data_IF_453865488705
#
_entry.id   IF_453865488705
#
_cell.length_a   1.000
_cell.length_b   1.000
_cell.length_c   1.000
_cell.angle_alpha   90.00
_cell.angle_beta   90.00
_cell.angle_gamma   90.00
#
_symmetry.space_group_name_H-M   'P 1'
#
loop_
_entity.id
_entity.type
_entity.pdbx_description
1 polymer ?
#
# COMPACT_ATOMS: atom_id res chain seq x y z
N UNK A 1 -2.15 -6.54 42.37
CA UNK A 1 -2.46 -7.23 42.02
C UNK A 1 -3.26 -8.06 40.53
N UNK A 2 -2.90 -8.29 39.25
CA UNK A 2 -3.78 -8.63 38.62
C UNK A 2 -3.00 -9.23 37.26
N UNK A 3 -3.02 -10.78 37.63
CA UNK A 3 -2.39 -11.82 36.87
C UNK A 3 -3.29 -11.62 35.15
N UNK A 4 -2.89 -11.71 34.31
CA UNK A 4 -2.87 -11.71 32.96
C UNK A 4 -3.34 -13.02 32.58
N UNK A 5 -4.10 -13.78 32.23
CA UNK A 5 -4.79 -14.87 31.49
C UNK A 5 -4.63 -14.55 29.78
N UNK A 6 -3.79 -15.39 29.45
CA UNK A 6 -3.27 -15.30 28.02
C UNK A 6 -4.46 -16.38 27.36
N UNK A 7 -6.04 -16.15 26.59
CA UNK A 7 -6.17 -17.34 26.05
C UNK A 7 -5.56 -18.17 24.80
N UNK A 8 -5.66 -19.08 24.65
CA UNK A 8 -4.82 -19.92 23.36
C UNK A 8 -5.50 -19.81 22.08
N UNK A 9 -4.61 -19.23 20.96
CA UNK A 9 -5.33 -18.96 19.88
C UNK A 9 -5.97 -20.46 18.76
N UNK A 10 -6.95 -19.76 18.18
CA UNK A 10 -7.79 -20.58 17.67
C UNK A 10 -7.17 -21.94 16.62
N UNK A 11 -7.01 -23.18 16.59
CA UNK A 11 -6.46 -24.03 16.00
C UNK A 11 -6.76 -23.80 14.11
N UNK A 12 -7.47 -22.95 13.83
CA UNK A 12 -8.13 -22.52 12.00
C UNK A 12 -7.11 -21.77 11.87
N UNK A 13 -5.93 -20.90 12.73
CA UNK A 13 -5.47 -20.28 11.78
C UNK A 13 -3.94 -20.87 11.56
N UNK A 14 -3.64 -21.99 12.28
CA UNK A 14 -2.18 -22.73 11.75
C UNK A 14 -2.44 -23.43 10.99
N UNK A 15 -3.87 -23.74 10.82
CA UNK A 15 -3.98 -24.72 9.80
C UNK A 15 -3.53 -23.85 8.29
N UNK A 16 -4.17 -22.69 8.01
CA UNK A 16 -4.12 -21.73 7.14
C UNK A 16 -2.52 -21.46 7.00
N UNK A 17 -1.80 -20.98 7.92
CA UNK A 17 -0.38 -20.81 7.70
C UNK A 17 0.13 -22.03 7.18
N UNK A 18 -0.21 -23.47 7.85
CA UNK A 18 0.50 -24.71 7.33
C UNK A 18 0.22 -24.62 5.81
N UNK A 19 -0.52 -24.75 5.57
CA UNK A 19 -0.72 -24.61 3.78
C UNK A 19 -0.38 -23.70 2.93
N UNK A 20 0.66 -22.88 3.36
CA UNK A 20 0.94 -21.62 1.92
C UNK A 20 2.48 -21.90 1.84
N UNK A 21 3.03 -23.10 2.78
CA UNK A 21 4.70 -23.39 2.57
C UNK A 21 5.07 -24.62 2.29
N UNK A 22 3.86 -25.65 2.84
CA UNK A 22 4.14 -27.17 3.27
C UNK A 22 3.54 -27.84 1.79
N UNK A 23 3.94 -28.53 1.10
CA UNK A 23 3.41 -29.38 0.27
C UNK A 23 2.76 -30.65 1.46
N UNK A 24 1.86 -31.81 0.06
CA UNK A 24 1.20 -32.62 0.90
C UNK A 24 1.89 -33.81 1.87
N UNK A 25 3.14 -33.70 1.27
CA UNK A 25 4.33 -35.07 1.89
C UNK A 25 4.02 -34.53 3.19
N UNK A 26 4.10 -32.99 3.40
CA UNK A 26 4.70 -32.65 5.03
C UNK A 26 3.65 -32.32 5.58
N UNK A 27 2.89 -32.72 5.46
CA UNK A 27 1.07 -32.01 6.00
C UNK A 27 0.74 -33.12 6.48
N UNK A 28 1.18 -34.60 6.03
CA UNK A 28 1.18 -36.20 6.43
C UNK A 28 2.26 -36.13 7.65
N UNK A 29 3.36 -35.99 7.19
CA UNK A 29 4.38 -36.21 8.42
C UNK A 29 4.31 -35.37 9.19
N UNK A 30 3.54 -34.25 9.20
CA UNK A 30 3.16 -33.26 10.33
C UNK A 30 1.67 -33.56 11.17
N UNK A 31 0.98 -34.52 11.28
CA UNK A 31 -0.09 -35.25 11.13
C UNK A 31 -0.05 -36.42 12.02
N UNK A 32 1.06 -37.01 11.47
CA UNK A 32 1.41 -38.38 11.79
C UNK A 32 2.46 -38.46 13.69
N UNK A 33 3.55 -37.16 13.38
CA UNK A 33 4.43 -36.89 14.67
C UNK A 33 3.99 -36.60 15.26
N UNK A 34 2.48 -35.48 15.59
CA UNK A 34 1.66 -35.36 16.83
C UNK A 34 1.50 -36.32 17.49
N UNK A 35 2.18 -36.54 18.94
CA UNK A 35 1.55 -37.31 19.94
C UNK A 35 0.14 -37.32 20.32
N UNK A 36 -0.38 -36.18 20.22
CA UNK A 36 -1.68 -36.13 20.64
C UNK A 36 -2.90 -36.93 19.90
N UNK A 37 -2.39 -37.82 18.70
CA UNK A 37 -3.44 -38.85 18.13
C UNK A 37 -4.13 -40.50 18.97
N UNK A 38 -3.16 -40.73 20.16
CA UNK A 38 -3.49 -41.85 20.70
C UNK A 38 -4.69 -41.95 22.03
N UNK A 39 -5.34 -40.44 22.10
CA UNK A 39 -6.23 -40.68 22.83
C UNK A 39 -8.25 -40.74 22.54
N UNK A 40 -8.37 -41.63 22.53
CA UNK A 40 -10.35 -42.13 22.17
C UNK A 40 -10.38 -41.71 21.26
N UNK A 41 -10.46 -42.98 20.36
CA UNK A 41 -11.13 -44.12 19.62
C UNK A 41 -12.32 -43.31 18.39
N UNK A 42 -11.97 -42.06 18.25
CA UNK A 42 -13.13 -41.02 17.28
C UNK A 42 -12.34 -40.91 16.35
N UNK A 43 -11.06 -41.20 15.73
CA UNK A 43 -10.11 -40.06 14.68
C UNK A 43 -10.01 -41.32 13.44
N UNK A 44 -10.78 -41.93 13.16
CA UNK A 44 -10.63 -43.22 12.02
C UNK A 44 -11.49 -41.88 10.53
N UNK A 45 -12.60 -41.15 10.96
CA UNK A 45 -13.25 -40.66 10.22
C UNK A 45 -12.84 -39.38 9.53
N UNK A 46 -12.24 -38.50 10.05
CA UNK A 46 -11.62 -37.15 10.08
C UNK A 46 -9.93 -37.33 9.22
N UNK A 47 -9.35 -38.36 9.50
CA UNK A 47 -8.02 -38.36 8.88
C UNK A 47 -8.57 -39.14 7.08
N UNK A 48 -9.42 -39.85 6.75
CA UNK A 48 -9.91 -40.20 5.56
C UNK A 48 -10.71 -39.02 4.94
N UNK A 49 -11.57 -38.54 5.31
CA UNK A 49 -11.96 -36.73 5.06
C UNK A 49 -10.86 -35.79 4.28
N UNK A 50 -9.95 -36.06 4.79
CA UNK A 50 -9.02 -34.97 4.64
C UNK A 50 -7.77 -35.62 3.51
N UNK A 51 -8.14 -36.42 3.73
CA UNK A 51 -7.19 -37.86 2.62
C UNK A 51 -7.77 -37.70 0.96
N UNK A 52 -9.19 -37.48 1.11
CA UNK A 52 -9.88 -37.77 -0.36
C UNK A 52 -10.12 -37.07 -0.70
N UNK A 53 -10.07 -35.58 0.46
CA UNK A 53 -10.52 -33.60 -0.57
C UNK A 53 -9.54 -33.81 -1.62
N UNK A 54 -9.57 -33.21 -2.82
CA UNK A 54 -9.01 -33.07 -3.70
C UNK A 54 -8.69 -31.39 -3.80
N UNK A 55 -7.18 -31.13 -3.23
CA UNK A 55 -7.16 -29.86 -3.37
C UNK A 55 -6.71 -29.09 -4.29
N UNK A 56 -7.58 -28.44 -4.97
CA UNK A 56 -7.45 -27.55 -6.07
C UNK A 56 -6.70 -26.21 -5.95
N UNK A 57 -5.95 -26.50 -6.84
CA UNK A 57 -4.62 -24.77 -6.53
C UNK A 57 -5.23 -24.25 -8.26
N UNK A 58 -4.77 -23.06 -8.53
CA UNK A 58 -5.02 -21.83 -9.29
C UNK A 58 -3.06 -21.67 -9.35
N UNK A 59 -2.23 -21.67 -10.12
CA UNK A 59 -0.34 -21.13 -10.03
C UNK A 59 -0.89 -20.16 -10.66
N UNK A 60 -0.32 -18.99 -10.51
CA UNK A 60 -0.69 -17.65 -11.24
C UNK A 60 1.64 -17.56 -11.37
N UNK A 61 1.73 -17.83 -12.76
CA UNK A 61 2.76 -17.62 -12.91
C UNK A 61 3.26 -16.40 -13.75
N UNK A 62 4.30 -15.85 -13.36
CA UNK A 62 4.58 -14.64 -13.92
C UNK A 62 6.17 -14.31 -13.70
N UNK A 63 6.20 -13.61 -15.02
CA UNK A 63 7.64 -13.25 -15.12
C UNK A 63 7.85 -11.62 -14.14
N UNK A 64 7.00 -10.85 -13.57
CA UNK A 64 6.79 -9.81 -12.48
C UNK A 64 6.43 -10.51 -11.66
N UNK A 65 5.34 -9.72 -10.57
CA UNK A 65 5.35 -10.01 -9.44
C UNK A 65 3.61 -10.95 -9.18
N UNK A 66 2.87 -10.72 -10.40
CA UNK A 66 1.81 -11.45 -10.84
C UNK A 66 0.69 -11.13 -9.53
N UNK A 67 0.60 -9.63 -9.47
CA UNK A 67 -0.34 -9.23 -8.52
C UNK A 67 -1.35 -8.92 -9.57
N UNK A 68 -1.91 -8.05 -10.58
CA UNK A 68 -2.81 -8.14 -11.75
C UNK A 68 -3.32 -9.33 -12.10
N UNK A 69 -2.77 -10.52 -12.40
CA UNK A 69 -3.20 -11.87 -12.78
C UNK A 69 -4.01 -12.15 -11.60
N UNK A 70 -3.59 -11.90 -10.39
CA UNK A 70 -4.26 -12.23 -9.01
C UNK A 70 -5.34 -11.51 -8.44
N UNK A 71 -5.37 -10.72 -8.76
CA UNK A 71 -6.60 -9.33 -8.51
C UNK A 71 -7.58 -10.70 -9.87
N UNK A 72 -7.32 -10.04 -10.79
CA UNK A 72 -8.38 -10.89 -12.03
C UNK A 72 -8.93 -12.07 -11.75
N UNK A 73 -7.99 -13.07 -11.27
CA UNK A 73 -8.55 -14.60 -10.88
C UNK A 73 -9.15 -14.56 -9.62
N UNK A 74 -8.84 -13.64 -8.70
CA UNK A 74 -9.63 -13.21 -7.14
C UNK A 74 -11.47 -13.02 -7.88
N UNK A 75 -10.69 -11.82 -8.79
CA UNK A 75 -12.58 -11.14 -9.21
C UNK A 75 -13.19 -12.02 -9.67
N UNK A 76 -12.66 -13.36 -10.45
CA UNK A 76 -13.68 -14.46 -10.90
C UNK A 76 -14.17 -15.49 -10.34
N UNK A 77 -13.21 -16.08 -9.60
CA UNK A 77 -13.65 -17.15 -8.16
C UNK A 77 -14.68 -16.02 -7.41
N UNK A 78 -15.08 -15.01 -7.19
CA UNK A 78 -16.34 -14.62 -6.59
C UNK A 78 -17.22 -14.67 -6.80
N UNK A 79 -17.84 -15.24 -8.65
CA UNK A 79 -18.49 -16.25 -9.44
C UNK A 79 -18.87 -17.59 -9.01
N UNK A 80 -18.04 -17.78 -8.39
CA UNK A 80 -18.02 -19.40 -7.47
C UNK A 80 -17.81 -19.46 -5.88
N UNK A 81 -18.86 -18.79 -5.08
CA UNK A 81 -18.99 -19.00 -3.56
C UNK A 81 -18.54 -20.05 -2.83
N UNK A 82 -18.93 -21.54 -3.59
CA UNK A 82 -18.61 -22.49 -3.16
C UNK A 82 -16.98 -23.13 -3.29
N UNK A 83 -16.36 -22.71 -3.97
CA UNK A 83 -15.08 -22.70 -4.13
C UNK A 83 -14.20 -23.34 -2.80
N UNK A 84 -12.91 -23.76 -3.46
CA UNK A 84 -12.10 -24.28 -2.04
C UNK A 84 -11.10 -24.21 -2.71
N UNK A 85 -10.62 -23.17 -3.77
CA UNK A 85 -8.99 -23.21 -4.71
C UNK A 85 -8.94 -22.03 -4.06
N UNK A 86 -7.15 -23.15 -3.38
CA UNK A 86 -5.67 -22.27 -3.23
C UNK A 86 -5.21 -21.11 -4.49
N UNK A 87 -5.51 -19.86 -4.60
CA UNK A 87 -4.37 -19.69 -5.26
C UNK A 87 -3.10 -19.02 -5.22
N UNK A 88 -2.21 -19.61 -5.87
CA UNK A 88 -1.01 -19.18 -5.43
C UNK A 88 0.11 -18.68 -6.21
N UNK A 89 0.51 -17.39 -6.11
CA UNK A 89 1.83 -16.63 -7.06
C UNK A 89 2.72 -17.05 -6.83
N UNK A 90 3.33 -17.13 -8.50
CA UNK A 90 4.98 -18.00 -8.41
C UNK A 90 5.56 -16.68 -9.31
N UNK A 91 6.34 -15.80 -8.69
CA UNK A 91 6.50 -15.04 -9.82
C UNK A 91 7.85 -14.42 -10.21
N UNK A 92 8.46 -14.09 -10.90
CA UNK A 92 9.67 -13.91 -11.70
C UNK A 92 10.38 -15.37 -12.46
N UNK A 93 9.64 -15.91 -13.17
CA UNK A 93 9.62 -16.91 -14.09
C UNK A 93 9.92 -16.37 -15.37
N UNK A 94 11.60 -16.64 -15.70
CA UNK A 94 12.44 -16.60 -16.47
C UNK A 94 13.14 -17.25 -17.76
N UNK A 95 12.94 -18.66 -17.37
CA UNK A 95 13.65 -19.40 -18.26
C UNK A 95 12.56 -20.96 -17.89
N UNK A 96 12.90 -21.81 -18.89
CA UNK A 96 12.56 -22.86 -18.77
C UNK A 96 12.05 -23.96 -17.91
N UNK A 97 13.30 -24.30 -17.21
CA UNK A 97 13.91 -25.18 -16.09
C UNK A 97 12.61 -24.46 -15.18
N UNK A 98 12.47 -23.14 -15.10
CA UNK A 98 11.57 -23.27 -13.66
C UNK A 98 10.25 -23.19 -13.91
N UNK A 99 9.49 -23.07 -15.47
CA UNK A 99 8.42 -23.21 -16.16
C UNK A 99 8.42 -25.26 -15.85
N UNK A 100 9.01 -26.33 -15.85
CA UNK A 100 9.42 -27.37 -15.65
C UNK A 100 9.12 -27.90 -13.92
N UNK A 101 9.94 -26.93 -13.15
CA UNK A 101 9.97 -27.02 -11.68
C UNK A 101 7.81 -26.76 -11.85
N UNK A 102 7.79 -25.72 -11.72
CA UNK A 102 5.63 -25.48 -12.01
C UNK A 102 5.08 -26.70 -12.04
N UNK A 103 5.03 -27.02 -13.69
CA UNK A 103 4.55 -27.99 -14.20
C UNK A 103 4.65 -29.57 -13.02
N UNK A 104 5.53 -29.83 -12.77
CA UNK A 104 5.69 -31.11 -11.77
C UNK A 104 4.99 -30.51 -10.29
N UNK A 105 4.47 -29.75 -10.04
CA UNK A 105 3.86 -29.26 -8.78
C UNK A 105 2.37 -29.33 -9.45
N UNK A 106 2.27 -28.21 -9.93
CA UNK A 106 0.65 -28.04 -10.73
C UNK A 106 0.21 -29.93 -11.28
N UNK A 107 1.11 -30.71 -11.43
CA UNK A 107 0.58 -32.13 -11.99
C UNK A 107 0.38 -32.69 -10.60
N UNK A 108 1.76 -32.82 -9.68
CA UNK A 108 0.95 -33.25 -8.43
C UNK A 108 -0.49 -32.96 -7.73
N UNK A 109 -0.53 -31.49 -7.81
CA UNK A 109 -1.52 -31.33 -7.06
C UNK A 109 -3.06 -30.90 -7.95
N UNK A 110 -3.33 -31.57 -9.50
CA UNK A 110 -4.24 -31.32 -10.33
C UNK A 110 -4.57 -30.43 -10.35
N UNK A 111 -3.91 -29.33 -11.08
CA UNK A 111 -3.93 -27.37 -10.45
C UNK A 111 -4.10 -27.09 -12.29
N UNK A 112 -4.55 -26.02 -12.12
CA UNK A 112 -4.50 -24.96 -13.46
C UNK A 112 -3.49 -24.05 -13.39
N UNK A 113 -3.08 -23.59 -14.41
CA UNK A 113 -1.63 -22.47 -14.44
C UNK A 113 -2.16 -21.32 -14.91
N UNK A 114 -2.22 -20.16 -14.80
CA UNK A 114 -2.77 -19.47 -15.42
C UNK A 114 -1.43 -17.94 -15.26
N UNK A 115 -1.35 -17.56 -16.26
CA UNK A 115 0.20 -16.77 -16.74
C UNK A 115 0.65 -15.57 -17.34
N UNK A 116 1.22 -14.45 -16.70
CA UNK A 116 1.44 -12.73 -17.35
C UNK A 116 2.80 -13.22 -18.39
N UNK A 117 3.18 -14.21 -18.55
CA UNK A 117 4.86 -13.93 -19.91
C UNK A 117 4.28 -13.12 -21.19
N UNK A 118 5.51 -12.27 -20.90
CA UNK A 118 5.57 -11.91 -21.48
C UNK A 118 6.38 -12.06 -23.05
N UNK A 119 7.34 -12.96 -22.54
CA UNK A 119 8.42 -13.64 -23.93
C UNK A 119 7.45 -14.42 -24.54
N UNK A 120 7.56 -14.52 -26.03
CA UNK A 120 6.64 -15.80 -26.92
C UNK A 120 7.31 -17.22 -26.39
N UNK A 121 8.64 -17.33 -26.30
CA UNK A 121 9.10 -18.42 -26.28
C UNK A 121 8.82 -19.16 -25.42
N UNK A 122 9.05 -18.83 -24.02
CA UNK A 122 8.45 -19.26 -22.49
C UNK A 122 7.06 -19.34 -22.77
N UNK A 123 6.52 -18.71 -22.97
CA UNK A 123 4.63 -18.68 -23.41
C UNK A 123 4.40 -20.23 -23.95
N UNK A 124 5.14 -20.33 -24.86
CA UNK A 124 4.81 -21.49 -25.99
C UNK A 124 5.65 -22.77 -25.47
N UNK A 125 6.57 -22.70 -24.66
CA UNK A 125 7.16 -23.93 -24.17
C UNK A 125 6.15 -24.31 -22.82
N UNK A 126 5.59 -22.97 -21.98
CA UNK A 126 4.68 -23.74 -20.81
C UNK A 126 3.26 -24.19 -21.71
N UNK A 127 2.96 -23.10 -22.37
CA UNK A 127 1.42 -23.90 -23.21
C UNK A 127 1.57 -25.51 -23.56
N UNK A 128 2.68 -25.37 -24.57
CA UNK A 128 3.15 -27.13 -24.68
C UNK A 128 3.09 -28.14 -23.41
N UNK A 129 3.70 -27.68 -22.05
CA UNK A 129 4.42 -28.46 -21.50
C UNK A 129 3.23 -28.66 -20.75
N UNK A 130 2.11 -27.98 -20.25
CA UNK A 130 0.95 -27.88 -19.96
C UNK A 130 -0.07 -29.02 -20.91
N UNK A 131 0.31 -28.71 -21.60
CA UNK A 131 -1.10 -29.69 -22.54
C UNK A 131 -0.30 -31.04 -22.77
N UNK A 132 1.27 -31.33 -22.53
CA UNK A 132 1.53 -32.84 -22.84
C UNK A 132 1.73 -33.07 -21.21
N UNK A 133 0.99 -33.09 -20.54
CA UNK A 133 0.90 -33.13 -18.62
C UNK A 133 -0.71 -32.72 -18.70
N UNK A 134 -1.72 -32.67 -19.45
CA UNK A 134 -2.55 -32.44 -19.41
C UNK A 134 -3.56 -31.51 -18.26
N UNK A 135 -2.50 -30.49 -18.08
CA UNK A 135 -2.43 -29.21 -17.25
C UNK A 135 -3.22 -28.30 -17.77
N UNK A 136 -4.30 -27.90 -17.61
CA UNK A 136 -5.09 -26.28 -17.98
C UNK A 136 -4.04 -25.43 -17.68
N UNK A 137 -3.91 -24.62 -18.96
CA UNK A 137 -3.08 -23.40 -18.55
C UNK A 137 -3.70 -22.35 -19.34
N UNK A 138 -3.78 -21.12 -18.78
CA UNK A 138 -4.58 -19.80 -19.00
C UNK A 138 -3.43 -18.62 -19.49
N UNK A 139 -3.91 -18.32 -20.94
CA UNK A 139 -2.53 -16.67 -21.45
C UNK A 139 -2.94 -15.51 -21.00
N UNK A 140 -3.05 -14.74 -20.30
CA UNK A 140 -3.55 -13.60 -19.85
C UNK A 140 -3.18 -12.62 -20.67
N UNK A 141 -1.74 -12.84 -21.42
CA UNK A 141 -1.19 -11.67 -22.26
C UNK A 141 -0.98 -11.89 -23.61
N UNK A 142 -0.72 -13.13 -24.43
CA UNK A 142 -0.69 -13.24 -25.14
C UNK A 142 -2.08 -13.03 -26.70
N UNK A 143 -3.23 -13.16 -26.15
CA UNK A 143 -4.16 -12.58 -26.65
C UNK A 143 -4.06 -10.87 -26.93
N UNK A 144 -4.15 -10.50 -25.73
CA UNK A 144 -3.62 -8.67 -25.67
C UNK A 144 -2.85 -8.19 -26.61
N UNK A 145 -1.67 -9.21 -26.14
CA UNK A 145 -0.41 -8.32 -27.11
C UNK A 145 -0.47 -8.58 -28.90
N UNK A 146 -1.28 -9.23 -28.98
CA UNK A 146 -1.35 -9.91 -30.72
C UNK A 146 -2.39 -8.53 -30.99
N UNK A 147 -3.62 -8.41 -30.23
CA UNK A 147 -4.42 -7.14 -30.26
C UNK A 147 -3.80 -5.96 -30.36
N UNK A 148 -2.97 -5.16 -29.96
CA UNK A 148 -2.25 -4.51 -29.86
C UNK A 148 -1.29 -4.30 -31.09
N UNK A 149 -0.63 -4.69 -31.14
CA UNK A 149 0.57 -5.50 -32.31
C UNK A 149 -0.22 -5.40 -33.76
N UNK A 150 -1.06 -5.74 -33.42
CA UNK A 150 -1.72 -5.70 -34.99
C UNK A 150 -2.78 -4.48 -35.12
N UNK A 151 -3.05 -3.71 -33.94
CA UNK A 151 -3.29 -2.53 -34.07
C UNK A 151 -2.43 -1.52 -34.16
N UNK A 152 -1.53 -1.36 -33.26
CA UNK A 152 -0.10 -0.50 -33.81
C UNK A 152 0.79 -0.61 -35.02
N UNK A 153 0.72 -1.59 -35.65
CA UNK A 153 1.64 -2.34 -37.30
C UNK A 153 3.14 -2.34 -36.61
N UNK A 154 2.97 -2.41 -34.93
CA UNK A 154 4.42 -2.48 -34.18
C UNK A 154 4.90 -3.91 -33.24
N UNK A 155 5.54 -4.40 -33.58
CA UNK A 155 6.13 -5.50 -32.50
C UNK A 155 6.29 -5.49 -31.08
N UNK A 156 5.82 -6.46 -30.36
CA UNK A 156 5.88 -5.84 -28.89
C UNK A 156 7.72 -6.17 -28.53
N UNK A 157 8.25 -5.49 -27.75
CA UNK A 157 9.66 -5.81 -27.35
C UNK A 157 9.69 -6.70 -26.37
N UNK A 158 8.29 -7.85 -25.44
CA UNK A 158 8.52 -8.79 -25.53
C UNK A 158 9.66 -9.36 -23.69
N UNK A 159 9.73 -7.80 -23.61
CA UNK A 159 10.70 -7.88 -22.08
C UNK A 159 9.90 -7.76 -21.31
N UNK A 160 10.51 -8.76 -19.90
CA UNK A 160 9.46 -8.69 -18.85
C UNK A 160 10.25 -7.41 -17.80
N UNK A 161 9.13 -6.78 -17.16
CA UNK A 161 9.66 -5.68 -16.16
C UNK A 161 9.89 -4.34 -16.58
N UNK A 162 9.90 -4.14 -18.40
CA UNK A 162 9.55 -3.01 -18.94
C UNK A 162 8.50 -2.14 -18.23
N UNK A 163 6.99 -2.25 -18.12
CA UNK A 163 6.62 -1.37 -17.12
C UNK A 163 7.27 -0.83 -15.76
N UNK A 164 7.83 -1.85 -14.38
CA UNK A 164 8.99 -1.05 -13.70
C UNK A 164 10.06 -0.33 -13.81
N UNK A 165 10.28 -0.68 -15.51
CA UNK A 165 11.82 0.20 -15.94
C UNK A 165 11.54 1.71 -16.33
N UNK A 166 10.31 1.85 -17.20
CA UNK A 166 9.62 2.68 -17.48
C UNK A 166 9.32 3.53 -16.13
N UNK A 167 8.11 2.73 -15.56
CA UNK A 167 7.35 3.53 -14.34
C UNK A 167 8.46 2.97 -13.12
N UNK A 168 9.60 2.88 -13.15
CA UNK A 168 10.58 2.79 -11.89
C UNK A 168 9.50 2.82 -10.24
N UNK A 169 9.07 1.97 -9.81
CA UNK A 169 8.02 2.24 -8.54
C UNK A 169 8.90 3.34 -8.03
N UNK A 170 7.81 3.79 -7.69
CA UNK A 170 7.43 5.69 -8.24
C UNK A 170 8.86 6.32 -6.90
N UNK A 171 9.89 6.19 -7.47
CA UNK A 171 11.95 6.57 -6.38
C UNK A 171 11.18 8.13 -6.39
N UNK A 172 10.14 8.58 -7.01
CA UNK A 172 9.83 10.16 -6.13
C UNK A 172 8.30 10.29 -5.57
N UNK A 173 7.75 9.03 -5.28
CA UNK A 173 6.94 8.52 -4.17
C UNK A 173 7.64 8.48 -2.81
N UNK A 174 8.45 7.53 -3.23
CA UNK A 174 9.59 7.07 -2.23
C UNK A 174 10.48 7.59 -1.43
N UNK A 175 10.76 8.92 -2.44
CA UNK A 175 11.69 9.78 -1.92
C UNK A 175 10.71 10.86 -1.33
N UNK A 176 9.36 11.11 -1.90
CA UNK A 176 8.79 12.27 -0.88
C UNK A 176 7.96 11.75 0.20
N UNK A 177 8.05 10.08 0.68
CA UNK A 177 7.03 9.91 1.73
C UNK A 177 8.83 9.69 2.47
N UNK A 178 10.01 9.76 2.59
CA UNK A 178 11.08 9.38 3.08
C UNK A 178 11.09 10.81 3.46
N UNK A 179 11.33 12.03 2.02
CA UNK A 179 11.02 13.22 2.52
C UNK A 179 10.13 13.95 3.79
N UNK A 180 8.76 13.59 3.66
CA UNK A 180 8.01 13.87 4.51
C UNK A 180 7.88 13.35 6.07
N UNK A 181 8.25 12.17 5.90
CA UNK A 181 8.82 11.36 7.44
C UNK A 181 9.68 12.39 8.53
N UNK A 182 10.64 12.88 7.57
CA UNK A 182 11.94 13.81 7.92
C UNK A 182 11.64 14.93 7.96
N UNK A 183 10.77 15.55 7.80
CA UNK A 183 10.10 16.88 7.98
C UNK A 183 8.80 16.96 8.98
N UNK A 184 8.23 15.81 8.77
CA UNK A 184 6.84 15.76 9.94
C UNK A 184 7.53 16.73 11.24
N UNK A 185 7.91 16.18 12.17
CA UNK A 185 8.39 17.43 12.99
C UNK A 185 9.10 18.38 13.12
N UNK A 186 9.03 19.28 12.20
CA UNK A 186 9.69 20.37 12.30
C UNK A 186 10.74 20.79 12.51
N UNK A 187 11.88 19.39 12.20
CA UNK A 187 13.37 19.87 13.10
C UNK A 187 14.05 19.84 12.37
N UNK A 188 13.83 19.47 10.87
CA UNK A 188 15.00 19.82 9.98
C UNK A 188 14.64 20.87 9.41
N UNK A 189 15.57 21.68 9.59
CA UNK A 189 15.18 22.94 8.76
C UNK A 189 16.30 23.18 7.32
N UNK A 190 17.22 22.48 7.42
CA UNK A 190 18.50 23.08 5.85
C UNK A 190 17.62 22.18 4.90
N UNK A 191 16.77 21.27 4.57
CA UNK A 191 16.36 20.38 3.15
C UNK A 191 15.15 21.52 3.02
N UNK A 192 14.26 22.20 4.03
CA UNK A 192 13.38 22.98 3.37
C UNK A 192 13.05 23.70 2.02
N UNK A 193 14.31 23.91 1.63
CA UNK A 193 13.96 24.36 0.05
C UNK A 193 13.58 23.58 -1.04
N UNK A 194 13.80 22.21 -0.22
CA UNK A 194 13.70 20.97 -1.24
C UNK A 194 12.08 20.77 -1.35
N UNK A 195 11.36 21.15 -0.83
CA UNK A 195 9.87 20.74 -0.39
C UNK A 195 9.40 21.55 -1.72
N UNK A 196 8.18 20.77 -2.13
CA UNK A 196 7.29 21.50 -3.53
C UNK A 196 6.40 22.09 -2.80
N UNK A 197 5.82 21.60 -1.37
CA UNK A 197 4.88 21.88 -0.17
C UNK A 197 5.19 22.65 0.69
N UNK A 198 4.97 23.55 1.20
CA UNK A 198 5.22 23.76 2.83
C UNK A 198 4.12 23.94 3.44
N UNK A 199 3.60 23.14 4.39
CA UNK A 199 2.99 23.01 5.21
C UNK A 199 2.85 24.20 6.82
N UNK A 200 2.23 25.61 6.62
CA UNK A 200 2.04 25.91 8.07
C UNK A 200 0.82 25.69 8.81
N UNK A 201 0.95 25.36 10.36
CA UNK A 201 -0.08 25.40 10.84
C UNK A 201 0.02 25.59 12.41
N UNK A 202 -1.24 25.34 13.41
CA UNK A 202 -1.20 25.01 14.87
C UNK A 202 -0.81 23.43 15.18
N UNK A 203 -0.81 23.51 16.30
CA UNK A 203 -0.53 21.86 16.70
C UNK A 203 -1.52 21.22 16.27
N UNK A 204 -2.00 20.26 16.25
CA UNK A 204 -3.34 19.69 15.82
C UNK A 204 -4.03 19.71 14.17
N UNK A 205 -3.41 20.62 13.88
CA UNK A 205 -4.10 21.09 12.87
C UNK A 205 -4.45 20.29 11.66
N UNK A 206 -4.01 19.30 11.61
CA UNK A 206 -4.07 17.78 10.68
C UNK A 206 -2.78 17.78 9.47
N UNK A 207 -1.84 18.07 10.33
CA UNK A 207 -0.56 18.85 9.06
C UNK A 207 0.08 16.94 8.77
N UNK A 208 0.53 16.30 9.74
CA UNK A 208 1.04 15.13 9.48
C UNK A 208 0.20 14.31 9.00
N UNK A 209 -1.21 13.61 8.85
CA UNK A 209 -1.70 12.76 8.18
C UNK A 209 -2.28 13.44 6.74
N UNK A 210 -2.06 14.86 6.47
CA UNK A 210 -2.57 15.36 5.30
C UNK A 210 -0.81 15.44 4.58
N UNK A 211 0.25 15.34 4.88
CA UNK A 211 1.51 15.28 4.36
C UNK A 211 1.99 13.80 4.05
N UNK A 212 1.83 13.21 4.63
CA UNK A 212 1.34 11.51 4.82
C UNK A 212 1.37 11.03 3.32
N UNK A 213 -0.36 11.95 3.33
CA UNK A 213 -1.12 11.64 2.24
C UNK A 213 -0.78 12.48 1.15
N UNK A 214 -0.80 13.48 1.01
CA UNK A 214 0.44 14.12 -0.38
C UNK A 214 1.51 13.52 -1.06
N UNK A 215 2.33 12.79 0.21
CA UNK A 215 3.35 11.85 0.14
C UNK A 215 3.32 10.87 -0.74
N UNK A 216 2.77 10.09 0.01
CA UNK A 216 1.88 8.76 -1.27
C UNK A 216 1.43 9.23 -2.02
N UNK A 217 1.04 10.72 -3.09
CA UNK A 217 0.79 11.01 -3.92
C UNK A 217 1.91 11.47 -4.73
N UNK A 218 3.16 11.42 -4.23
CA UNK A 218 4.27 11.70 -4.76
C UNK A 218 5.15 12.87 -4.88
N UNK A 219 4.12 13.87 -3.55
CA UNK A 219 4.61 15.39 -3.42
C UNK A 219 5.56 15.23 -2.33
N UNK A 220 6.86 15.85 -2.31
CA UNK A 220 7.65 16.76 -0.95
C UNK A 220 7.05 17.85 -0.38
N UNK A 221 6.91 17.36 0.70
CA UNK A 221 5.73 18.06 1.86
C UNK A 221 6.26 18.22 3.29
N UNK A 222 6.83 19.04 3.60
CA UNK A 222 7.59 20.01 4.67
C UNK A 222 6.20 20.32 5.83
N UNK A 223 6.20 19.69 7.22
CA UNK A 223 5.38 20.47 8.35
C UNK A 223 6.28 21.52 9.24
N UNK A 224 5.44 22.75 9.19
CA UNK A 224 6.40 23.70 9.96
C UNK A 224 5.60 24.24 10.85
N UNK A 225 5.71 23.80 12.15
CA UNK A 225 4.44 23.92 13.10
C UNK A 225 4.62 25.83 13.29
N UNK A 226 3.65 26.15 13.48
CA UNK A 226 3.30 27.61 14.01
C UNK A 226 2.76 27.63 15.94
N UNK A 227 3.72 28.31 16.40
CA UNK A 227 3.74 28.32 17.85
C UNK A 227 3.68 29.88 17.99
N UNK A 228 2.42 30.52 18.95
CA UNK A 228 2.13 32.02 18.74
C UNK A 228 3.17 32.43 19.76
N UNK A 229 3.96 33.15 19.50
CA UNK A 229 5.04 34.11 20.24
C UNK A 229 6.83 33.88 19.75
N UNK A 230 6.34 32.35 19.39
CA UNK A 230 7.89 31.55 18.83
C UNK A 230 7.86 32.14 17.45
N UNK A 231 9.53 33.20 17.00
CA UNK A 231 9.87 33.28 16.24
C UNK A 231 9.63 32.13 14.75
N UNK A 232 9.29 32.03 13.41
CA UNK A 232 9.52 31.24 12.77
C UNK A 232 10.87 30.62 12.33
N UNK A 233 11.51 30.10 11.80
CA UNK A 233 12.21 29.49 11.17
C UNK A 233 12.70 30.50 9.54
N UNK A 234 14.05 31.12 9.62
CA UNK A 234 14.26 32.16 8.78
C UNK A 234 14.39 31.99 7.33
N UNK A 235 14.74 30.24 7.25
CA UNK A 235 14.52 29.55 5.80
C UNK A 235 13.13 29.55 5.63
N UNK A 236 12.16 29.90 6.01
CA UNK A 236 10.76 30.45 5.47
C UNK A 236 10.92 31.68 4.29
N UNK A 237 11.39 32.06 4.97
CA UNK A 237 11.87 33.43 4.30
C UNK A 237 12.50 33.37 2.87
N UNK A 238 13.28 32.82 2.38
CA UNK A 238 13.75 31.90 1.42
C UNK A 238 13.16 30.89 0.53
N UNK A 239 11.78 30.57 0.80
CA UNK A 239 11.11 29.55 0.33
C UNK A 239 10.81 30.71 -0.88
N UNK A 240 10.22 30.58 -1.82
CA UNK A 240 9.33 30.45 -2.33
C UNK A 240 7.65 30.34 -1.84
N UNK A 241 7.28 31.62 -1.59
CA UNK A 241 6.10 31.48 -0.44
C UNK A 241 4.71 30.97 -1.45
N UNK A 242 4.97 31.08 -2.66
CA UNK A 242 3.55 30.15 -3.50
C UNK A 242 3.41 28.70 -3.13
N UNK A 243 4.70 27.98 -2.57
CA UNK A 243 4.76 26.54 -1.86
C UNK A 243 4.16 26.22 -0.37
N UNK A 244 4.01 27.97 0.16
CA UNK A 244 3.79 27.79 1.79
C UNK A 244 2.32 27.78 1.86
N UNK A 245 1.52 27.26 2.11
CA UNK A 245 -0.19 26.83 2.91
C UNK A 245 -0.07 26.75 3.97
N UNK A 246 -0.83 27.65 4.40
CA UNK A 246 -1.11 27.79 5.85
C UNK A 246 -2.51 26.90 6.13
N UNK A 247 -2.46 26.61 7.29
CA UNK A 247 -3.91 25.58 7.66
C UNK A 247 -4.70 26.20 9.05
N UNK A 248 -5.74 26.33 8.47
CA UNK A 248 -7.01 26.86 8.94
C UNK A 248 -7.73 25.65 9.54
N UNK A 249 -8.04 25.66 11.00
CA UNK A 249 -9.08 24.97 11.35
C UNK A 249 -9.71 25.27 12.26
N UNK A 250 -11.32 24.62 12.56
CA UNK A 250 -11.97 25.46 13.78
C UNK A 250 -11.92 25.09 14.78
N UNK A 251 -12.52 26.01 15.85
CA UNK A 251 -12.01 25.74 17.07
C UNK A 251 -12.51 24.49 17.73
N UNK A 252 -13.45 23.78 17.12
CA UNK A 252 -14.12 22.42 17.93
C UNK A 252 -13.60 21.23 17.34
N UNK A 253 -12.84 21.37 15.82
CA UNK A 253 -12.20 20.24 15.73
C UNK A 253 -10.79 20.04 16.26
N UNK A 254 -10.20 21.22 16.04
CA UNK A 254 -8.80 21.24 16.70
C UNK A 254 -8.73 20.85 18.16
N UNK A 255 -10.26 21.08 19.01
CA UNK A 255 -9.83 20.71 20.60
C UNK A 255 -10.16 19.18 20.90
N UNK A 256 -10.89 18.95 19.27
CA UNK A 256 -11.42 17.54 19.51
C UNK A 256 -9.81 16.51 19.06
N UNK A 257 -9.17 17.33 18.29
CA UNK A 257 -7.89 16.48 17.92
C UNK A 257 -6.63 16.66 18.76
N UNK A 258 -6.92 17.89 19.87
CA UNK A 258 -6.14 17.84 20.87
C UNK A 258 -6.33 17.08 21.86
N UNK A 259 -7.86 16.85 22.69
CA UNK A 259 -8.65 15.57 23.29
C UNK A 259 -8.08 14.49 22.98
N UNK A 260 -8.22 14.03 21.67
CA UNK A 260 -7.83 12.56 21.58
C UNK A 260 -6.48 12.40 21.59
N UNK A 261 -5.38 13.15 20.93
CA UNK A 261 -3.71 13.02 21.74
C UNK A 261 -3.60 12.39 23.01
N UNK A 262 -4.71 13.24 23.55
CA UNK A 262 -4.05 13.42 24.77
C UNK A 262 -4.71 11.88 25.89
N UNK A 263 -5.76 11.56 25.31
CA UNK A 263 -6.82 10.08 25.61
C UNK A 263 -5.28 8.68 25.42
N UNK A 264 -4.66 9.47 24.18
CA UNK A 264 -3.40 8.20 23.43
C UNK A 264 -2.59 8.04 24.33
N UNK A 265 -1.87 9.45 24.65
CA UNK A 265 -0.53 9.43 24.81
C UNK A 265 -0.71 9.36 26.76
N UNK A 266 -1.50 9.34 27.52
CA UNK A 266 -1.35 9.15 29.40
C UNK A 266 -1.30 10.23 29.58
N UNK A 267 -0.50 11.33 29.38
CA UNK A 267 0.07 12.50 29.61
C UNK A 267 -0.51 13.87 29.40
N UNK A 268 -0.22 14.42 30.27
CA UNK A 268 -1.19 16.21 30.36
C UNK A 268 -0.05 16.60 29.26
N UNK A 269 -0.51 16.80 27.97
CA UNK A 269 0.02 18.12 26.96
C UNK A 269 0.00 19.65 27.52
N UNK A 270 0.78 20.13 27.27
CA UNK A 270 0.85 21.38 27.88
C UNK A 270 -0.31 22.62 27.19
N UNK A 271 -0.94 22.15 26.41
CA UNK A 271 -1.92 22.16 25.17
C UNK A 271 -3.61 21.42 26.10
N UNK A 272 -3.33 20.48 26.88
CA UNK A 272 -4.71 20.53 27.51
C UNK A 272 -5.66 20.72 28.89
N UNK A 273 -5.07 22.16 28.68
CA UNK A 273 -6.02 22.92 29.81
C UNK A 273 -6.36 24.02 28.98
N UNK A 274 -5.47 24.53 28.09
CA UNK A 274 -6.12 25.89 27.09
C UNK A 274 -7.66 25.67 27.06
N UNK A 275 -8.36 26.72 28.01
CA UNK A 275 -9.52 27.15 27.64
C UNK A 275 -10.21 27.86 26.39
N UNK A 276 -11.44 27.38 26.16
CA UNK A 276 -11.98 27.52 24.48
C UNK A 276 -11.75 28.91 24.41
N UNK A 277 -11.44 30.27 24.97
CA UNK A 277 -11.25 31.15 24.84
C UNK A 277 -9.79 31.42 24.45
N UNK A 278 -8.56 30.65 25.30
CA UNK A 278 -7.49 30.66 24.65
C UNK A 278 -6.96 29.68 23.17
N UNK A 279 -7.79 29.04 22.93
CA UNK A 279 -7.68 27.99 21.50
C UNK A 279 -8.32 28.96 20.62
N UNK A 280 -9.13 29.84 21.03
CA UNK A 280 -10.08 31.36 19.89
C UNK A 280 -9.27 32.05 19.64
N UNK A 281 -8.43 32.42 20.57
CA UNK A 281 -7.04 33.72 20.61
C UNK A 281 -6.02 33.05 19.76
N UNK A 282 -5.56 31.98 19.89
CA UNK A 282 -4.89 30.89 19.08
C UNK A 282 -5.22 30.94 17.62
N UNK A 283 -6.34 30.67 17.01
CA UNK A 283 -6.67 30.68 16.04
C UNK A 283 -6.47 31.67 15.59
N UNK A 284 -7.00 33.08 15.82
CA UNK A 284 -7.46 34.36 15.30
C UNK A 284 -5.98 34.78 15.24
N UNK A 285 -4.39 34.58 16.51
CA UNK A 285 -3.52 34.88 16.02
C UNK A 285 -2.89 34.18 15.30
N UNK A 286 -3.11 32.89 14.79
CA UNK A 286 -2.45 32.16 13.58
C UNK A 286 -3.17 32.71 12.26
N UNK A 287 -3.81 32.76 12.24
CA UNK A 287 -4.82 33.29 10.85
C UNK A 287 -4.34 34.81 10.74
N UNK A 288 -4.43 35.51 11.60
CA UNK A 288 -3.40 36.62 11.48
C UNK A 288 -1.78 37.05 10.92
N UNK A 289 -1.22 35.96 11.28
CA UNK A 289 -0.09 35.44 11.01
C UNK A 289 -0.14 35.34 10.08
N UNK A 290 -0.70 34.77 8.88
CA UNK A 290 -0.65 33.88 7.67
C UNK A 290 -1.02 35.00 6.78
N UNK A 291 -2.35 35.86 6.89
CA UNK A 291 -1.96 37.51 6.79
C UNK A 291 -1.36 38.40 6.40
N UNK A 292 -0.61 38.36 7.23
CA UNK A 292 0.64 39.46 7.64
C UNK A 292 1.79 38.96 6.62
N UNK A 293 2.15 37.90 6.80
CA UNK A 293 3.04 37.04 5.77
C UNK A 293 2.55 36.65 4.06
N UNK A 294 1.23 36.96 3.99
CA UNK A 294 0.54 36.73 2.50
C UNK A 294 0.65 34.93 1.92
N UNK A 295 0.48 34.04 2.90
CA UNK A 295 0.16 32.92 3.26
C UNK A 295 -1.12 32.31 2.26
N UNK A 296 -0.99 31.64 1.38
CA UNK A 296 -2.13 30.46 1.15
C UNK A 296 -2.52 29.82 1.95
N UNK A 297 -4.26 30.28 2.84
CA UNK A 297 -4.71 29.69 3.38
C UNK A 297 -6.00 28.30 2.77
N UNK A 298 -5.90 27.24 3.31
CA UNK A 298 -6.69 26.34 3.10
C UNK A 298 -7.46 26.12 4.72
N UNK A 299 -9.13 26.23 4.62
CA UNK A 299 -9.54 25.39 5.83
C UNK A 299 -9.97 23.98 5.56
N UNK A 300 -9.19 23.01 6.69
CA UNK A 300 -9.44 21.93 6.90
C UNK A 300 -10.50 21.56 7.44
N UNK A 301 -11.54 22.21 8.11
CA UNK A 301 -12.42 22.45 8.99
C UNK A 301 -13.30 21.02 8.27
N UNK A 302 -13.72 20.30 9.30
CA UNK A 302 -14.80 18.94 8.27
C UNK A 302 -14.70 18.65 6.93
N UNK A 303 -13.37 18.65 6.94
CA UNK A 303 -12.87 18.68 5.48
C UNK A 303 -12.48 16.92 5.31
N UNK A 304 -12.69 15.85 4.75
CA UNK A 304 -11.60 14.36 4.62
C UNK A 304 -9.99 15.08 4.31
N UNK A 305 -9.23 14.20 4.48
CA UNK A 305 -7.53 14.67 4.18
C UNK A 305 -7.63 14.82 2.80
N UNK A 306 -8.47 13.65 1.87
CA UNK A 306 -8.37 13.31 0.56
C UNK A 306 -8.34 15.10 -0.21
N UNK A 307 -9.61 15.49 0.13
CA UNK A 307 -10.34 16.56 -0.37
C UNK A 307 -9.15 18.16 -0.42
N UNK A 308 -8.27 18.11 1.18
CA UNK A 308 -7.73 19.01 1.38
C UNK A 308 -6.04 18.86 0.69
N UNK A 309 -6.16 17.82 0.38
CA UNK A 309 -4.81 17.54 -0.43
C UNK A 309 -5.19 17.78 -1.74
N UNK A 310 -6.33 17.45 -2.45
CA UNK A 310 -6.62 17.82 -3.89
C UNK A 310 -6.37 19.40 -4.08
N UNK A 311 -7.08 20.60 -2.89
CA UNK A 311 -7.18 21.27 -3.10
C UNK A 311 -5.79 21.87 -3.21
N UNK A 312 -4.77 21.64 -2.53
CA UNK A 312 -3.64 21.65 -2.09
C UNK A 312 -2.40 21.84 -3.46
N UNK A 313 -2.95 20.44 -3.24
CA UNK A 313 -2.05 20.28 -4.62
C UNK A 313 -2.55 20.80 -6.27
N UNK A 314 -3.70 21.14 -6.14
CA UNK A 314 -4.08 21.49 -7.49
C UNK A 314 -4.29 23.24 -7.69
N UNK A 315 -3.84 23.86 -6.13
CA UNK A 315 -3.23 25.11 -6.19
C UNK A 315 -1.57 25.44 -6.46
N UNK A 316 -1.17 24.56 -6.43
CA UNK A 316 0.34 24.28 -6.36
C UNK A 316 1.02 24.07 -7.92
N UNK A 317 0.11 23.05 -8.14
CA UNK A 317 -0.14 22.90 -9.41
C UNK A 317 -0.27 24.15 -10.81
N UNK A 318 -1.47 24.33 -10.52
CA UNK A 318 -1.69 25.63 -11.22
C UNK A 318 -0.53 26.44 -11.32
N UNK A 319 -0.12 26.91 -10.05
CA UNK A 319 0.76 27.94 -9.77
C UNK A 319 2.07 27.50 -10.64
N UNK A 320 2.85 26.29 -11.01
CA UNK A 320 3.73 26.27 -11.75
C UNK A 320 3.67 25.75 -13.00
N UNK A 321 1.96 25.38 -13.21
CA UNK A 321 2.43 25.08 -14.39
C UNK A 321 1.91 26.27 -15.55
N UNK A 322 1.42 27.27 -15.19
CA UNK A 322 1.46 28.24 -15.77
C UNK A 322 2.97 29.34 -16.04
N UNK A 323 3.79 28.85 -15.00
CA UNK A 323 5.72 29.50 -15.70
C UNK A 323 5.60 28.39 -16.88
N UNK A 324 5.76 26.91 -16.85
CA UNK A 324 5.77 26.14 -17.67
C UNK A 324 5.75 26.40 -19.43
N UNK A 325 4.29 27.58 -19.64
CA UNK A 325 4.05 27.67 -20.84
C UNK A 325 4.32 29.45 -20.99
N UNK A 326 5.38 30.00 -20.04
CA UNK A 326 5.82 31.53 -19.78
C UNK A 326 7.56 31.41 -20.71
N UNK A 327 8.08 29.52 -20.71
CA UNK A 327 9.45 29.65 -21.14
C UNK A 327 9.25 29.03 -22.62
#
# INVERSE_FOLDING_TARGET
MAEARYLPWPQQMIKRLCLQCLGKRFIINLLNNTEIVKKKGKTMGLTEDILSKKFHMIYIVSCGEGINAYHLIQSVLVQFPGNDITVVKVPHIRTESQVEDIIEKAKATDSLIVHTIVNRDLRHFLTFRGMAQEIGTIDLMGPVLSKIESFLDDAPLEQPGLYRKIHHVDLAQVTAIEFALAHDDGMNHEDLAEAEIVMVGLSRAGKTPLSMYMAVMGWKVANVPLVIGVPMPEVLKRIDRRRIIALNINLDQLKAHRKMRQDNLGTSDMYAYTSKKDISLEIEAARRYYLTQGYSMIDVSNKPIETSAEEIIEMITRRFKAEAHKR
#
